data_IF_243155474657
#
_entry.id   IF_243155474657
#
_cell.length_a   1.000
_cell.length_b   1.000
_cell.length_c   1.000
_cell.angle_alpha   90.00
_cell.angle_beta   90.00
_cell.angle_gamma   90.00
#
_symmetry.space_group_name_H-M   'P 1'
#
loop_
_entity.id
_entity.type
_entity.pdbx_description
1 polymer ?
#
# COMPACT_ATOMS: atom_id res chain seq x y z
N UNK A 1 -3.84 -2.64 9.53
CA UNK A 1 -3.25 -2.50 10.73
C UNK A 1 -3.13 -0.81 10.28
N UNK A 2 -3.27 -0.40 11.38
CA UNK A 2 -3.31 1.62 11.57
C UNK A 2 -2.59 2.09 12.53
N UNK A 3 -1.56 2.97 12.29
CA UNK A 3 -0.50 3.97 12.96
C UNK A 3 -1.52 5.52 13.11
N UNK A 4 -1.72 5.63 14.10
CA UNK A 4 -2.45 6.73 14.71
C UNK A 4 -1.70 7.48 16.00
N UNK A 5 -2.04 8.73 15.73
CA UNK A 5 -0.76 9.55 17.15
C UNK A 5 -0.42 11.33 16.20
N UNK A 6 -0.01 11.97 16.57
CA UNK A 6 0.00 13.07 16.42
C UNK A 6 0.76 13.47 15.38
N UNK A 7 1.01 14.74 14.61
CA UNK A 7 1.57 14.76 13.41
C UNK A 7 3.17 14.83 13.74
N UNK A 8 3.98 14.49 13.12
CA UNK A 8 5.69 14.19 13.48
C UNK A 8 6.10 13.18 14.25
N UNK A 9 5.13 11.97 15.16
CA UNK A 9 5.11 10.92 16.13
C UNK A 9 5.70 9.71 15.49
N UNK A 10 6.10 9.77 14.16
CA UNK A 10 6.95 8.62 13.55
C UNK A 10 5.39 7.46 12.67
N UNK A 11 4.53 8.41 12.64
CA UNK A 11 3.27 7.22 11.36
C UNK A 11 3.63 6.91 10.08
N UNK A 12 4.01 7.99 9.31
CA UNK A 12 4.95 7.44 8.34
C UNK A 12 6.26 6.44 8.06
N UNK A 13 7.04 6.94 9.74
CA UNK A 13 8.03 6.11 9.46
C UNK A 13 8.00 4.80 10.04
N UNK A 14 6.80 4.87 10.83
CA UNK A 14 6.47 3.23 10.85
C UNK A 14 5.86 2.10 10.09
N UNK A 15 4.66 2.87 9.41
CA UNK A 15 4.53 2.44 8.20
C UNK A 15 5.32 1.98 6.93
N UNK A 16 5.98 2.99 6.40
CA UNK A 16 6.97 2.89 5.24
C UNK A 16 7.91 2.80 5.67
N UNK A 17 8.67 3.42 7.03
CA UNK A 17 10.09 3.33 6.77
C UNK A 17 10.97 4.65 6.13
N UNK A 18 12.47 4.53 6.01
CA UNK A 18 13.49 5.10 5.64
C UNK A 18 14.44 4.37 4.99
N UNK A 19 15.26 5.03 3.77
CA UNK A 19 16.43 4.32 3.64
C UNK A 19 17.19 4.79 4.14
N UNK A 20 17.75 3.61 4.47
CA UNK A 20 19.59 3.31 4.98
C UNK A 20 20.73 4.60 3.89
N UNK A 21 21.63 5.50 4.76
CA UNK A 21 22.28 5.96 3.70
C UNK A 21 23.36 5.36 2.98
N UNK A 22 24.00 6.20 1.70
CA UNK A 22 25.02 5.17 1.03
C UNK A 22 24.31 3.90 0.62
N UNK A 23 22.91 3.39 0.05
CA UNK A 23 22.60 2.45 -0.52
C UNK A 23 23.45 0.68 0.24
N UNK A 24 23.68 0.67 1.64
CA UNK A 24 24.12 0.03 2.38
C UNK A 24 23.28 -1.64 2.16
N UNK A 25 22.13 -1.25 2.48
CA UNK A 25 20.95 -2.54 2.68
C UNK A 25 20.17 -2.68 1.23
N UNK A 26 20.38 -3.52 0.61
CA UNK A 26 19.11 -3.73 -0.44
C UNK A 26 17.59 -3.28 0.60
N UNK A 27 16.58 -3.02 -0.08
CA UNK A 27 15.44 -2.60 0.22
C UNK A 27 14.53 -3.74 1.22
N UNK A 28 14.59 -4.92 0.74
CA UNK A 28 14.25 -6.27 2.09
C UNK A 28 15.41 -6.19 3.43
N UNK A 29 16.45 -5.55 3.39
CA UNK A 29 17.23 -5.94 4.49
C UNK A 29 17.40 -4.76 5.18
N UNK A 30 16.55 -3.58 4.85
CA UNK A 30 17.04 -2.27 5.05
C UNK A 30 16.91 -1.81 6.73
N UNK A 31 17.24 -2.33 7.87
CA UNK A 31 16.64 -2.09 8.79
C UNK A 31 16.09 -0.90 9.34
N UNK A 32 15.91 0.07 8.80
CA UNK A 32 15.03 1.21 8.43
C UNK A 32 13.74 1.40 7.69
N UNK A 33 13.27 -0.51 7.09
CA UNK A 33 12.32 -0.76 6.68
C UNK A 33 10.96 -0.40 7.65
N UNK A 34 9.66 0.09 6.89
CA UNK A 34 8.58 0.16 7.94
C UNK A 34 7.82 -1.35 7.55
N UNK A 35 6.63 -1.17 8.11
CA UNK A 35 5.92 -2.48 7.97
C UNK A 35 5.65 -2.86 6.59
N UNK A 36 5.22 -1.67 5.79
CA UNK A 36 4.71 -2.12 4.41
C UNK A 36 5.97 -2.54 3.24
N UNK A 37 7.30 -2.03 3.38
CA UNK A 37 7.98 -3.09 2.58
C UNK A 37 8.27 -4.55 3.29
N UNK A 38 8.46 -4.55 4.56
CA UNK A 38 8.78 -5.88 5.05
C UNK A 38 7.68 -6.79 4.70
N UNK A 39 6.17 -6.45 5.02
CA UNK A 39 5.12 -6.95 4.75
C UNK A 39 5.18 -7.80 3.39
N UNK A 40 5.45 -7.25 2.49
CA UNK A 40 5.35 -7.47 0.73
C UNK A 40 7.16 -8.15 1.11
N UNK A 41 8.13 -8.42 1.44
CA UNK A 41 9.32 -9.28 1.14
C UNK A 41 8.61 -10.37 1.75
N UNK A 42 8.04 -10.46 3.07
CA UNK A 42 7.56 -11.60 3.95
C UNK A 42 6.69 -12.51 3.06
N UNK A 43 5.64 -11.90 2.68
CA UNK A 43 4.77 -12.54 1.53
C UNK A 43 5.52 -13.87 0.38
N UNK A 44 5.85 -12.68 -0.30
CA UNK A 44 7.03 -12.63 -1.39
C UNK A 44 7.44 -14.16 -0.49
N UNK A 45 8.69 -13.90 0.63
CA UNK A 45 9.20 -15.13 0.89
C UNK A 45 8.57 -16.52 1.03
N UNK A 46 7.27 -16.68 1.83
CA UNK A 46 6.85 -17.85 2.16
C UNK A 46 5.59 -18.01 1.09
N UNK A 47 5.35 -17.42 0.47
CA UNK A 47 4.78 -18.07 -1.19
C UNK A 47 5.78 -18.80 -2.22
N UNK A 48 6.70 -18.62 -2.02
CA UNK A 48 8.16 -18.99 -2.90
C UNK A 48 8.00 -20.26 -2.24
N UNK A 49 8.14 -20.36 -0.82
CA UNK A 49 8.55 -21.55 -0.46
C UNK A 49 7.47 -22.79 -0.43
N UNK A 50 6.28 -22.59 -0.17
CA UNK A 50 4.93 -22.94 -0.51
C UNK A 50 4.85 -23.91 -1.92
N UNK A 51 5.89 -23.40 -2.77
CA UNK A 51 5.50 -24.36 -3.89
C UNK A 51 4.11 -24.08 -4.94
N UNK A 52 3.13 -23.29 -4.54
CA UNK A 52 1.70 -23.05 -5.32
C UNK A 52 1.86 -22.03 -5.95
N UNK A 53 1.50 -21.52 -7.36
CA UNK A 53 1.28 -20.45 -7.87
C UNK A 53 0.67 -19.91 -7.13
N UNK A 54 0.82 -18.13 -7.38
CA UNK A 54 0.27 -17.18 -6.70
C UNK A 54 -0.04 -15.55 -7.28
N UNK A 55 -0.98 -15.35 -7.28
CA UNK A 55 -0.95 -13.81 -8.14
C UNK A 55 -0.99 -12.46 -6.58
N UNK A 56 -0.34 -11.77 -6.67
CA UNK A 56 -0.22 -10.58 -5.39
C UNK A 56 -0.78 -9.71 -6.56
N UNK A 57 -1.60 -8.61 -5.71
CA UNK A 57 -2.23 -7.48 -6.10
C UNK A 57 -1.75 -6.30 -4.72
N UNK A 58 -1.36 -5.03 -5.46
CA UNK A 58 -1.42 -4.01 -4.36
C UNK A 58 -1.72 -2.26 -5.28
N UNK A 59 -3.14 -1.95 -4.24
CA UNK A 59 -3.85 -0.91 -4.57
C UNK A 59 -2.91 0.49 -3.42
N UNK A 60 -2.81 1.50 -3.59
CA UNK A 60 -2.39 2.52 -2.64
C UNK A 60 -3.62 3.53 -3.18
N UNK A 61 -4.68 3.73 -2.25
CA UNK A 61 -5.36 5.30 -2.07
C UNK A 61 -5.18 6.05 -0.75
N UNK A 62 -5.15 7.24 -1.33
CA UNK A 62 -5.14 8.38 -0.66
C UNK A 62 -6.72 9.36 -0.30
N UNK A 63 -6.85 9.24 0.71
CA UNK A 63 -8.24 10.04 1.15
C UNK A 63 -7.95 11.44 1.86
N UNK A 64 -7.95 12.79 1.04
CA UNK A 64 -7.55 14.04 0.73
C UNK A 64 -9.06 15.09 1.23
N UNK A 65 -9.02 15.43 2.43
CA UNK A 65 -10.94 16.96 2.03
C UNK A 65 -11.29 16.13 1.22
N UNK A 66 -11.71 14.86 1.94
CA UNK A 66 -13.04 13.53 1.56
C UNK A 66 -13.10 13.12 -0.12
N UNK A 67 -11.99 13.58 -0.61
CA UNK A 67 -11.70 13.13 -1.87
C UNK A 67 -10.66 11.96 -1.95
N UNK A 68 -10.63 11.04 -2.95
CA UNK A 68 -10.17 9.83 -3.47
C UNK A 68 -9.07 9.54 -4.20
N UNK A 69 -7.94 9.94 -3.95
CA UNK A 69 -6.87 9.42 -4.98
C UNK A 69 -6.24 8.37 -4.99
N UNK A 70 -5.66 7.79 -6.43
CA UNK A 70 -5.10 6.72 -6.86
C UNK A 70 -3.55 6.92 -6.77
N UNK A 71 -2.75 6.79 -5.81
CA UNK A 71 -1.45 6.96 -5.89
C UNK A 71 -0.32 6.07 -6.67
N UNK A 72 -0.83 4.75 -7.57
CA UNK A 72 -0.31 4.11 -8.15
C UNK A 72 -1.03 4.27 -9.69
N UNK A 73 -1.47 5.24 -9.74
CA UNK A 73 -2.40 5.81 -11.07
C UNK A 73 -1.04 5.72 -11.63
N UNK A 74 -0.68 5.74 -12.91
CA UNK A 74 0.55 6.13 -14.00
C UNK A 74 0.08 7.34 -14.51
N UNK A 75 -1.20 7.51 -14.39
CA UNK A 75 -1.92 8.75 -15.22
C UNK A 75 -0.99 10.03 -14.25
N UNK A 76 -0.24 11.00 -14.98
CA UNK A 76 -0.54 12.30 -14.38
C UNK A 76 -1.11 13.51 -13.97
N UNK A 77 -2.50 13.11 -14.61
CA UNK A 77 -3.58 13.60 -14.43
C UNK A 77 -4.07 12.99 -12.72
N UNK A 78 -3.63 13.23 -11.31
CA UNK A 78 -4.08 12.86 -10.22
C UNK A 78 -6.22 13.27 -10.00
N UNK A 79 -6.68 13.75 -10.94
CA UNK A 79 -7.88 14.35 -10.92
C UNK A 79 -8.91 13.49 -11.70
N UNK A 80 -8.51 12.10 -12.00
CA UNK A 80 -9.70 11.14 -12.16
C UNK A 80 -10.71 10.99 -10.58
N UNK A 81 -11.69 11.32 -10.58
CA UNK A 81 -11.50 11.53 -9.00
C UNK A 81 -12.76 9.95 -8.92
N UNK A 82 -11.96 8.65 -7.86
CA UNK A 82 -12.56 7.86 -7.92
C UNK A 82 -13.55 7.85 -6.96
N UNK A 83 -14.52 6.81 -7.51
CA UNK A 83 -15.93 6.56 -7.09
C UNK A 83 -16.39 5.71 -6.41
N UNK A 84 -16.97 5.99 -5.04
CA UNK A 84 -16.88 4.93 -4.24
C UNK A 84 -18.23 4.22 -3.90
N UNK A 85 -18.75 2.70 -3.73
CA UNK A 85 -20.41 2.65 -4.34
C UNK A 85 -20.19 1.66 -3.55
N UNK A 86 -21.18 0.96 -2.66
CA UNK A 86 -22.14 0.20 -1.82
C UNK A 86 -21.92 -0.77 -2.47
N UNK A 87 -21.12 -2.51 -1.96
CA UNK A 87 -20.77 -3.39 -2.68
C UNK A 87 -22.49 -4.65 -2.27
N UNK A 88 -23.01 -4.86 -3.98
CA UNK A 88 -24.12 -5.48 -3.89
C UNK A 88 -24.49 -6.66 -3.25
N UNK A 89 -22.82 -7.41 -3.21
CA UNK A 89 -22.66 -9.00 -2.84
C UNK A 89 -22.49 -8.62 -1.31
N UNK A 90 -22.04 -7.86 -0.31
CA UNK A 90 -21.75 -7.94 0.61
C UNK A 90 -22.15 -6.50 1.19
N UNK A 91 -23.00 -6.61 2.43
CA UNK A 91 -23.80 -5.30 3.16
C UNK A 91 -22.72 -4.81 3.41
N UNK A 92 -21.19 -5.03 3.73
CA UNK A 92 -20.29 -4.25 4.64
C UNK A 92 -19.47 -3.91 3.69
N UNK A 93 -18.81 -3.84 3.07
CA UNK A 93 -18.13 -3.91 1.38
C UNK A 93 -18.62 -2.55 0.64
N UNK A 94 -17.65 -2.07 0.38
CA UNK A 94 -17.49 -0.91 -0.93
C UNK A 94 -16.98 -0.91 -1.67
N UNK A 95 -17.29 -0.81 -2.85
CA UNK A 95 -16.15 -0.91 -4.12
C UNK A 95 -15.73 0.50 -4.81
N UNK A 96 -14.41 0.78 -4.78
CA UNK A 96 -13.84 1.83 -5.68
C UNK A 96 -13.49 1.63 -6.97
N UNK A 97 -14.77 2.52 -7.85
CA UNK A 97 -14.28 2.23 -8.86
C UNK A 97 -13.47 3.32 -9.70
N UNK A 98 -12.22 2.35 -10.59
CA UNK A 98 -11.22 3.63 -11.18
C UNK A 98 -9.69 3.33 -10.18
N UNK A 99 -9.81 2.34 -9.13
CA UNK A 99 -8.65 2.22 -8.45
C UNK A 99 -8.34 0.97 -9.06
N UNK A 100 -6.55 1.21 -9.27
CA UNK A 100 -5.97 0.47 -10.21
C UNK A 100 -5.57 -0.48 -9.28
N UNK A 101 -5.01 -1.97 -9.49
CA UNK A 101 -4.62 -3.04 -8.90
C UNK A 101 -3.26 -3.26 -9.44
N UNK A 102 -2.25 -3.30 -9.33
CA UNK A 102 -0.85 -3.86 -9.55
C UNK A 102 -0.56 -4.41 -9.30
N UNK A 103 -0.30 -5.64 -10.07
CA UNK A 103 -0.09 -7.11 -10.06
C UNK A 103 1.70 -7.62 -10.41
#
# INVERSE_FOLDING_TARGET
VFAYGQTGTGKTFTMEGERSPNEEYTWEEDPLAGVIPRTLHQIFEKLAENGTEFSVKVSLLEIYNEELFDLLSPSPDVVERLQLFDDPRNKRGVIIKGLEEMT
#
